data_IF_281730309387
#
_entry.id   IF_281730309387
#
_cell.length_a   1.000
_cell.length_b   1.000
_cell.length_c   1.000
_cell.angle_alpha   90.00
_cell.angle_beta   90.00
_cell.angle_gamma   90.00
#
_symmetry.space_group_name_H-M   'P 1'
#
loop_
_entity.id
_entity.type
_entity.pdbx_description
1 polymer ?
#
# COMPACT_ATOMS: atom_id res chain seq x y z
N UNK A 1 22.06 -14.69 -4.03
CA UNK A 1 22.78 -14.14 -3.04
C UNK A 1 22.18 -14.43 -1.62
N UNK A 2 22.36 -15.49 -0.10
CA UNK A 2 21.57 -15.57 0.63
C UNK A 2 22.00 -14.48 1.50
N UNK A 3 20.77 -14.14 2.27
CA UNK A 3 20.79 -12.89 3.51
C UNK A 3 21.53 -13.84 4.55
N UNK A 4 22.91 -13.09 5.26
CA UNK A 4 23.80 -13.80 5.72
C UNK A 4 23.51 -14.59 6.92
N UNK A 5 22.37 -14.12 7.91
CA UNK A 5 21.99 -14.91 9.31
C UNK A 5 21.30 -15.72 9.55
N UNK A 6 20.60 -16.47 8.27
CA UNK A 6 19.30 -17.75 9.24
C UNK A 6 19.57 -19.13 8.38
N UNK A 7 20.83 -18.89 7.43
CA UNK A 7 21.44 -20.10 6.69
C UNK A 7 22.43 -21.09 7.36
N UNK A 8 22.48 -20.33 8.86
CA UNK A 8 23.95 -20.27 10.00
C UNK A 8 22.96 -21.06 11.36
N UNK A 9 22.15 -21.50 11.63
CA UNK A 9 21.57 -22.37 12.23
C UNK A 9 21.34 -23.50 11.96
N UNK A 10 22.24 -23.98 11.72
CA UNK A 10 22.95 -25.30 11.95
C UNK A 10 23.53 -25.94 13.43
N UNK A 11 22.35 -26.12 14.21
CA UNK A 11 22.69 -26.20 15.54
C UNK A 11 24.20 -26.98 16.02
N UNK A 12 25.31 -27.62 15.38
CA UNK A 12 26.59 -27.59 15.45
C UNK A 12 27.50 -26.89 15.37
N UNK A 13 26.96 -25.68 14.34
CA UNK A 13 28.16 -24.28 14.69
C UNK A 13 28.18 -23.11 14.96
N UNK A 14 26.64 -22.78 16.23
CA UNK A 14 26.97 -21.80 16.84
C UNK A 14 27.04 -22.06 18.29
N UNK A 15 27.71 -20.99 18.85
CA UNK A 15 28.12 -21.63 20.42
C UNK A 15 27.41 -21.36 21.47
N UNK A 16 27.16 -21.81 22.44
CA UNK A 16 26.11 -21.09 23.46
C UNK A 16 26.38 -19.84 23.84
N UNK A 17 27.34 -19.01 23.86
CA UNK A 17 27.43 -17.83 24.04
C UNK A 17 27.29 -17.39 23.35
N UNK A 18 27.38 -17.15 21.66
CA UNK A 18 27.02 -16.13 20.45
C UNK A 18 25.47 -16.66 20.53
N UNK A 19 24.83 -17.66 20.79
CA UNK A 19 23.48 -17.65 20.55
C UNK A 19 22.45 -16.83 21.59
N UNK A 20 23.50 -17.17 22.92
CA UNK A 20 22.57 -16.38 24.25
C UNK A 20 23.25 -14.81 24.01
N UNK A 21 24.20 -14.18 23.47
CA UNK A 21 24.25 -12.92 23.22
C UNK A 21 23.42 -12.34 22.22
N UNK A 22 23.40 -13.01 20.89
CA UNK A 22 22.49 -12.27 19.26
C UNK A 22 21.34 -12.75 18.96
N UNK A 23 21.15 -14.08 19.55
CA UNK A 23 19.60 -14.49 19.03
C UNK A 23 18.97 -14.34 20.03
N UNK A 24 19.48 -14.87 21.91
CA UNK A 24 18.18 -14.53 22.66
C UNK A 24 17.34 -13.19 22.50
N UNK A 25 18.12 -12.37 22.81
CA UNK A 25 17.90 -10.72 22.62
C UNK A 25 16.90 -10.71 21.51
N UNK A 26 16.83 -11.30 20.53
CA UNK A 26 16.88 -10.44 18.67
C UNK A 26 15.48 -10.78 18.77
N UNK A 27 14.67 -11.68 19.44
CA UNK A 27 13.31 -12.55 19.36
C UNK A 27 12.85 -12.65 18.16
N UNK A 28 14.00 -13.49 17.25
CA UNK A 28 14.08 -14.39 15.98
C UNK A 28 13.59 -15.96 16.47
N UNK A 29 13.58 -16.12 17.45
CA UNK A 29 12.65 -17.59 17.86
C UNK A 29 11.74 -17.26 19.28
N UNK A 30 10.39 -17.69 18.96
CA UNK A 30 9.85 -18.00 19.91
C UNK A 30 10.02 -18.11 20.92
N UNK A 31 9.22 -18.43 21.97
CA UNK A 31 9.60 -19.00 23.56
C UNK A 31 10.27 -20.30 23.30
N UNK A 32 9.19 -20.64 23.29
CA UNK A 32 9.16 -22.64 22.82
C UNK A 32 10.33 -22.68 21.93
N UNK A 33 10.42 -22.14 21.05
CA UNK A 33 11.72 -22.41 20.05
C UNK A 33 13.17 -22.16 21.10
N UNK A 34 13.17 -21.10 21.42
CA UNK A 34 14.44 -20.46 22.20
C UNK A 34 14.73 -22.47 23.54
N UNK A 35 13.69 -22.35 24.21
CA UNK A 35 13.57 -23.18 25.16
C UNK A 35 13.69 -24.66 24.46
N UNK A 36 13.39 -25.17 22.89
CA UNK A 36 14.07 -26.00 22.72
C UNK A 36 15.52 -26.05 22.20
N UNK A 37 15.97 -25.04 21.93
CA UNK A 37 17.31 -24.72 21.97
C UNK A 37 18.26 -24.75 23.18
N UNK A 38 17.56 -24.18 24.28
CA UNK A 38 18.27 -24.29 25.36
C UNK A 38 18.25 -26.25 25.69
N UNK A 39 17.37 -26.41 25.04
CA UNK A 39 17.27 -28.10 25.92
C UNK A 39 18.63 -28.82 25.01
N UNK A 40 18.37 -28.79 23.66
CA UNK A 40 19.47 -29.20 22.71
C UNK A 40 20.87 -28.83 23.37
N UNK A 41 21.39 -28.17 23.59
CA UNK A 41 22.59 -27.46 24.13
C UNK A 41 22.74 -28.49 25.76
N UNK A 42 21.43 -28.26 26.65
CA UNK A 42 21.78 -28.74 28.20
C UNK A 42 21.98 -30.38 27.92
N UNK A 43 21.37 -30.65 27.05
CA UNK A 43 21.11 -32.63 27.58
C UNK A 43 21.61 -33.22 25.88
N UNK A 44 23.08 -32.88 25.34
CA UNK A 44 23.20 -33.56 24.43
C UNK A 44 22.95 -35.10 24.37
N UNK A 45 22.97 -35.61 25.44
CA UNK A 45 22.79 -37.42 25.62
C UNK A 45 21.56 -37.75 24.95
N UNK A 46 20.38 -36.81 25.39
CA UNK A 46 18.98 -37.13 25.63
C UNK A 46 18.12 -36.76 24.09
N UNK A 47 19.04 -37.26 22.70
CA UNK A 47 18.58 -36.66 21.30
C UNK A 47 17.28 -37.50 20.73
N UNK A 48 16.53 -37.70 21.86
CA UNK A 48 15.23 -38.54 21.61
C UNK A 48 14.45 -38.53 22.75
N UNK A 49 14.20 -37.75 23.68
CA UNK A 49 13.26 -37.19 24.60
C UNK A 49 12.17 -36.38 24.34
N UNK A 50 12.80 -35.05 23.34
CA UNK A 50 11.79 -34.12 23.13
C UNK A 50 11.66 -33.72 22.00
N UNK A 51 11.63 -35.02 21.26
CA UNK A 51 10.75 -34.92 19.54
C UNK A 51 9.43 -35.11 19.58
N UNK A 52 8.64 -34.97 21.40
CA UNK A 52 7.35 -34.80 21.74
C UNK A 52 6.64 -33.08 21.89
N UNK A 53 7.87 -32.77 22.20
CA UNK A 53 7.02 -31.34 23.28
C UNK A 53 7.94 -30.38 22.67
N UNK A 54 8.87 -30.28 22.30
CA UNK A 54 9.69 -28.92 21.52
C UNK A 54 10.49 -29.74 20.21
N UNK A 55 9.58 -30.12 19.08
CA UNK A 55 10.45 -30.38 17.74
C UNK A 55 10.77 -29.38 17.62
N UNK A 56 12.73 -29.74 17.18
CA UNK A 56 13.94 -28.81 16.38
C UNK A 56 13.23 -28.26 15.13
N UNK A 57 12.34 -28.47 14.44
CA UNK A 57 11.59 -27.97 13.27
C UNK A 57 10.85 -26.78 13.38
N UNK A 58 11.74 -25.76 12.77
CA UNK A 58 11.88 -24.62 13.12
C UNK A 58 11.24 -23.88 11.50
N UNK A 59 9.47 -23.59 11.45
CA UNK A 59 8.82 -23.31 10.14
C UNK A 59 10.09 -22.28 9.59
N UNK A 60 10.05 -22.94 8.14
CA UNK A 60 11.28 -21.94 7.57
C UNK A 60 10.04 -20.99 6.65
N UNK A 61 9.02 -20.64 6.94
CA UNK A 61 8.07 -19.92 6.54
C UNK A 61 8.08 -18.51 7.32
N UNK A 62 8.71 -17.64 6.77
CA UNK A 62 8.48 -16.20 7.18
C UNK A 62 9.57 -15.71 8.55
N UNK A 63 10.82 -15.86 8.03
CA UNK A 63 12.29 -15.21 9.05
C UNK A 63 12.77 -14.08 8.01
N UNK A 64 13.25 -13.30 8.65
CA UNK A 64 13.68 -12.12 8.09
C UNK A 64 13.50 -11.66 6.44
N UNK A 65 12.59 -11.40 6.10
CA UNK A 65 12.53 -11.12 4.38
C UNK A 65 13.07 -9.64 4.54
N UNK A 66 14.28 -9.84 3.82
CA UNK A 66 14.63 -8.28 3.28
C UNK A 66 14.00 -8.03 1.98
N UNK A 67 13.26 -8.71 1.65
CA UNK A 67 11.94 -8.50 -0.01
C UNK A 67 11.65 -7.50 0.37
N UNK A 68 12.09 -6.79 -0.14
CA UNK A 68 10.57 -5.03 -0.26
C UNK A 68 9.45 -5.54 -1.05
N UNK A 69 9.41 -6.49 -1.33
CA UNK A 69 7.81 -6.89 -1.89
C UNK A 69 7.35 -8.03 -1.21
N UNK A 70 5.97 -7.93 -0.98
CA UNK A 70 5.66 -9.34 -0.48
C UNK A 70 3.78 -9.54 -0.55
N UNK A 71 3.43 -10.67 -0.63
CA UNK A 71 2.08 -10.65 -0.44
C UNK A 71 1.69 -11.17 0.82
N UNK A 72 0.55 -10.77 1.49
CA UNK A 72 -0.27 -11.35 1.91
C UNK A 72 -0.97 -12.05 1.48
N UNK A 73 -1.73 -13.17 2.78
CA UNK A 73 -2.90 -14.20 2.41
C UNK A 73 -3.39 -14.11 3.21
N UNK A 74 -5.03 -14.31 3.51
CA UNK A 74 -5.92 -14.57 4.60
C UNK A 74 -7.39 -15.65 4.04
N UNK A 75 -7.18 -16.64 4.47
CA UNK A 75 -8.96 -16.85 4.51
C UNK A 75 -9.88 -17.12 5.36
N UNK A 76 -10.84 -16.05 5.10
CA UNK A 76 -11.79 -16.09 5.93
C UNK A 76 -12.63 -17.24 5.95
N UNK A 77 -12.77 -18.05 6.86
CA UNK A 77 -13.34 -19.37 6.88
C UNK A 77 -14.99 -18.96 7.04
N UNK A 78 -15.88 -19.51 6.84
CA UNK A 78 -17.30 -19.76 7.57
C UNK A 78 -18.12 -18.22 7.69
N UNK A 79 -17.43 -17.55 6.29
CA UNK A 79 -18.17 -16.23 5.73
C UNK A 79 -19.81 -16.40 6.39
N UNK A 80 -20.20 -17.37 5.45
CA UNK A 80 -22.03 -16.47 6.40
C UNK A 80 -22.37 -16.62 7.70
N UNK A 81 -21.23 -17.05 8.60
CA UNK A 81 -21.51 -16.74 10.18
C UNK A 81 -20.95 -15.24 10.39
N UNK A 82 -19.55 -15.66 9.95
CA UNK A 82 -19.35 -14.01 10.28
C UNK A 82 -19.93 -12.43 10.09
N UNK A 83 -20.61 -12.51 8.62
CA UNK A 83 -21.35 -11.66 8.51
C UNK A 83 -22.48 -11.37 8.95
N UNK A 84 -22.74 -12.25 9.70
CA UNK A 84 -23.92 -12.17 11.04
C UNK A 84 -23.31 -11.99 12.43
N UNK A 85 -22.01 -12.19 12.78
CA UNK A 85 -21.58 -11.41 14.12
C UNK A 85 -21.68 -9.65 14.24
N UNK A 86 -21.21 -9.15 15.52
CA UNK A 86 -21.04 -8.18 15.80
C UNK A 86 -20.66 -7.39 15.94
N UNK A 87 -20.77 -6.07 15.46
CA UNK A 87 -19.50 -4.66 14.81
C UNK A 87 -18.24 -4.97 15.34
N UNK A 88 -17.94 -5.25 16.34
CA UNK A 88 -16.77 -5.38 17.22
C UNK A 88 -15.87 -6.50 16.45
N UNK A 89 -16.25 -7.69 16.10
CA UNK A 89 -15.42 -9.00 15.50
C UNK A 89 -14.76 -8.70 14.31
N UNK A 90 -13.48 -9.04 14.78
CA UNK A 90 -12.58 -9.01 13.53
C UNK A 90 -11.51 -9.90 13.71
N UNK A 91 -11.23 -10.19 12.54
CA UNK A 91 -10.28 -11.61 11.85
C UNK A 91 -8.78 -11.12 11.32
N UNK A 92 -7.97 -12.06 11.86
CA UNK A 92 -6.53 -11.44 11.29
C UNK A 92 -6.11 -12.87 10.74
N UNK A 93 -5.52 -12.41 9.75
CA UNK A 93 -4.27 -13.40 8.97
C UNK A 93 -2.91 -13.83 9.91
N UNK A 94 -1.82 -15.10 9.48
CA UNK A 94 -1.04 -15.04 9.95
C UNK A 94 -0.28 -13.62 9.35
N UNK A 95 0.85 -13.31 10.31
CA UNK A 95 1.86 -13.05 10.13
C UNK A 95 2.89 -13.22 9.03
N UNK A 96 3.03 -12.32 7.90
CA UNK A 96 4.00 -12.31 6.76
C UNK A 96 5.33 -10.92 7.19
N UNK A 97 6.23 -11.49 7.12
CA UNK A 97 7.24 -10.27 7.10
C UNK A 97 7.90 -9.98 5.93
N UNK A 98 7.81 -8.42 5.57
CA UNK A 98 7.84 -7.89 4.45
C UNK A 98 9.36 -6.73 4.79
N UNK A 99 10.25 -6.48 4.55
CA UNK A 99 11.54 -5.36 4.82
C UNK A 99 12.10 -5.95 6.11
N UNK A 100 11.56 -7.01 6.97
CA UNK A 100 12.00 -6.77 8.02
C UNK A 100 10.80 -6.63 9.35
N UNK A 101 9.60 -6.25 8.43
CA UNK A 101 8.91 -5.83 9.58
C UNK A 101 7.45 -6.90 9.34
N UNK A 102 6.85 -6.71 10.08
CA UNK A 102 5.81 -7.99 10.31
C UNK A 102 4.42 -7.41 9.90
N UNK A 103 3.54 -8.11 8.90
CA UNK A 103 2.22 -7.47 8.61
C UNK A 103 1.41 -8.93 8.51
N UNK A 104 0.53 -8.52 8.73
CA UNK A 104 -1.22 -8.86 8.88
C UNK A 104 -2.11 -8.14 8.28
N UNK A 105 -2.96 -8.97 7.37
CA UNK A 105 -4.29 -8.86 7.12
C UNK A 105 -5.40 -8.59 8.48
N UNK A 106 -6.67 -7.76 8.62
CA UNK A 106 -7.42 -7.55 9.54
C UNK A 106 -8.63 -7.31 8.80
N UNK A 107 -9.62 -8.25 8.76
CA UNK A 107 -10.93 -8.22 8.07
C UNK A 107 -12.00 -8.05 9.43
N UNK A 108 -12.49 -7.18 9.31
CA UNK A 108 -13.51 -6.36 10.23
C UNK A 108 -14.94 -5.99 9.34
N UNK A 109 -15.83 -6.08 10.27
CA UNK A 109 -17.69 -5.98 10.22
C UNK A 109 -17.44 -4.36 10.19
N UNK A 110 -18.64 -3.66 9.59
CA UNK A 110 -18.64 -2.20 9.49
C UNK A 110 -19.96 -2.01 8.96
N UNK A 111 -20.76 -0.58 9.19
CA UNK A 111 -21.72 -0.58 8.74
C UNK A 111 -21.17 1.10 7.89
N UNK A 112 -22.05 1.04 6.87
CA UNK A 112 -22.53 2.59 6.14
C UNK A 112 -22.94 3.28 7.15
N UNK A 113 -22.52 4.17 7.49
CA UNK A 113 -22.90 5.56 8.71
C UNK A 113 -24.32 6.33 7.80
N UNK A 114 -24.52 6.10 6.71
CA UNK A 114 -25.39 6.83 6.17
C UNK A 114 -26.37 5.89 5.66
N UNK A 115 -27.17 4.72 5.91
CA UNK A 115 -27.98 4.35 4.89
C UNK A 115 -29.24 4.18 6.18
N UNK A 116 -29.92 4.05 6.03
CA UNK A 116 -31.40 3.58 6.45
C UNK A 116 -31.75 2.31 6.83
N UNK A 117 -30.97 1.63 5.93
CA UNK A 117 -30.51 0.15 6.30
C UNK A 117 -29.46 -0.31 7.07
N UNK A 118 -29.28 -1.41 7.91
CA UNK A 118 -27.98 -1.92 8.64
C UNK A 118 -27.26 -2.69 7.50
N UNK A 119 -27.08 -2.26 6.30
CA UNK A 119 -26.08 -3.12 5.73
C UNK A 119 -24.62 -2.99 6.11
N UNK A 120 -24.12 -4.64 6.29
CA UNK A 120 -22.91 -4.82 6.45
C UNK A 120 -21.84 -5.25 5.40
N UNK A 121 -20.94 -4.90 5.78
CA UNK A 121 -19.62 -4.41 4.71
C UNK A 121 -18.75 -5.14 5.67
N UNK A 122 -17.88 -5.53 4.62
CA UNK A 122 -16.49 -6.16 5.21
C UNK A 122 -15.41 -4.99 5.03
N UNK A 123 -14.49 -4.85 6.07
CA UNK A 123 -13.73 -3.46 6.52
C UNK A 123 -11.93 -4.78 6.09
N UNK A 124 -11.60 -4.22 5.64
CA UNK A 124 -10.71 -4.59 4.80
C UNK A 124 -8.71 -3.89 5.08
N UNK A 125 -8.31 -4.43 6.45
CA UNK A 125 -7.19 -3.26 6.52
C UNK A 125 -5.86 -4.37 6.75
N UNK A 126 -4.30 -3.73 6.07
CA UNK A 126 -3.13 -4.27 6.76
C UNK A 126 -2.62 -3.83 7.72
N UNK A 127 -1.82 -4.16 8.72
CA UNK A 127 -1.47 -4.05 9.82
C UNK A 127 0.17 -3.93 9.49
N UNK A 128 0.87 -2.68 9.82
CA UNK A 128 2.61 -2.86 9.95
C UNK A 128 2.64 -3.08 11.55
N UNK A 129 2.93 -4.24 11.91
CA UNK A 129 3.37 -4.10 13.26
C UNK A 129 5.05 -4.33 13.34
N UNK A 130 5.87 -2.83 13.17
CA UNK A 130 7.30 -3.46 13.77
C UNK A 130 7.53 -3.39 14.97
N UNK A 131 7.93 -4.67 15.44
CA UNK A 131 8.46 -5.05 16.73
C UNK A 131 9.48 -4.23 17.08
N UNK A 132 9.58 -3.41 16.43
CA UNK A 132 10.60 -2.27 17.35
C UNK A 132 10.08 -1.41 18.42
N UNK A 133 10.97 -1.79 19.44
CA UNK A 133 10.15 -1.10 20.82
C UNK A 133 10.80 0.23 20.67
N UNK A 134 11.45 0.67 19.60
CA UNK A 134 11.75 2.07 18.99
C UNK A 134 10.63 3.12 19.33
N UNK A 135 9.95 4.21 19.84
CA UNK A 135 8.76 4.80 19.80
C UNK A 135 8.91 5.60 18.27
N UNK A 136 9.86 5.38 17.35
CA UNK A 136 10.63 6.37 16.32
C UNK A 136 10.34 5.38 14.77
N UNK A 137 10.19 4.05 14.80
CA UNK A 137 10.10 3.07 13.62
C UNK A 137 9.25 3.42 12.70
N UNK A 138 9.70 3.93 11.15
CA UNK A 138 8.87 3.63 10.17
C UNK A 138 8.71 2.85 9.15
N UNK A 139 7.91 2.62 8.18
CA UNK A 139 8.15 2.38 7.18
C UNK A 139 6.85 2.94 5.88
N UNK A 140 8.14 2.94 4.90
CA UNK A 140 7.36 3.53 3.79
C UNK A 140 6.92 2.07 3.21
N UNK A 141 5.68 2.28 2.44
CA UNK A 141 4.72 1.64 1.35
C UNK A 141 4.75 2.21 0.35
N UNK A 142 5.48 1.79 -0.41
CA UNK A 142 5.26 2.51 -2.36
C UNK A 142 3.89 2.39 -2.46
N UNK A 143 3.33 0.72 -2.56
CA UNK A 143 1.95 0.63 -2.81
C UNK A 143 1.71 -0.96 -2.41
N UNK A 144 0.16 -0.51 -2.18
CA UNK A 144 -0.13 -1.82 -1.37
C UNK A 144 -1.80 -2.09 -2.39
N UNK A 145 -1.70 -3.32 -2.91
CA UNK A 145 -2.70 -3.76 -3.67
C UNK A 145 -3.88 -4.88 -2.94
N UNK A 146 -5.02 -4.41 -2.27
CA UNK A 146 -5.53 -4.86 -1.46
C UNK A 146 -6.85 -5.80 -2.50
N UNK A 147 -7.14 -7.22 -2.42
CA UNK A 147 -7.65 -7.88 -3.49
C UNK A 147 -8.65 -9.29 -2.76
N UNK A 148 -9.89 -9.01 -3.33
CA UNK A 148 -10.03 -10.21 -2.99
C UNK A 148 -10.57 -11.65 -3.84
N UNK A 149 -9.54 -12.43 -4.01
CA UNK A 149 -8.88 -13.54 -5.07
C UNK A 149 -10.62 -14.63 -5.25
N UNK A 150 -10.75 -14.79 -6.50
CA UNK A 150 -11.39 -15.22 -7.65
C UNK A 150 -11.45 -16.63 -7.43
N UNK A 151 -12.43 -17.09 -6.95
CA UNK A 151 -12.64 -18.88 -7.23
C UNK A 151 -13.05 -19.23 -8.50
N UNK A 152 -13.29 -18.69 -9.35
CA UNK A 152 -13.73 -19.05 -11.03
C UNK A 152 -12.78 -18.78 -11.65
N UNK A 153 -12.04 -19.74 -12.43
CA UNK A 153 -11.57 -19.63 -13.27
C UNK A 153 -11.54 -18.96 -14.73
N UNK A 154 -11.00 -17.72 -14.97
CA UNK A 154 -11.30 -16.92 -15.29
C UNK A 154 -12.14 -15.32 -14.70
N UNK A 155 -12.71 -15.47 -13.59
CA UNK A 155 -13.58 -13.89 -13.34
C UNK A 155 -12.52 -12.98 -12.74
N UNK A 156 -12.54 -11.60 -12.62
CA UNK A 156 -11.61 -10.75 -12.70
C UNK A 156 -11.92 -10.35 -10.83
N UNK A 157 -10.77 -10.61 -10.09
CA UNK A 157 -10.56 -10.17 -8.91
C UNK A 157 -10.97 -8.64 -8.54
N UNK A 158 -11.81 -8.72 -7.42
CA UNK A 158 -12.25 -7.44 -6.44
C UNK A 158 -10.80 -6.71 -6.59
N UNK A 159 -10.46 -5.63 -6.45
CA UNK A 159 -9.39 -4.65 -6.42
C UNK A 159 -9.70 -3.82 -5.34
N UNK A 160 -8.72 -3.77 -4.29
CA UNK A 160 -8.51 -1.69 -4.05
C UNK A 160 -7.50 -1.74 -3.82
N UNK A 161 -6.67 -0.63 -4.43
CA UNK A 161 -5.63 -0.18 -4.35
C UNK A 161 -5.14 0.43 -3.81
N UNK A 162 -4.10 1.12 -3.02
CA UNK A 162 -3.46 1.98 -2.09
C UNK A 162 -2.29 2.28 -2.70
N UNK A 163 -1.73 3.22 -2.49
CA UNK A 163 0.32 3.67 -2.68
C UNK A 163 0.18 5.29 -1.59
N UNK A 164 1.73 4.97 -1.29
CA UNK A 164 2.29 6.08 -0.56
C UNK A 164 2.09 6.35 0.62
N UNK A 165 2.07 5.29 1.71
CA UNK A 165 1.67 5.25 3.18
C UNK A 165 2.93 5.25 3.90
N UNK A 166 3.01 6.18 5.40
CA UNK A 166 3.95 5.78 6.24
C UNK A 166 3.58 5.23 7.50
N UNK A 167 3.73 3.76 7.75
CA UNK A 167 3.32 3.63 9.11
C UNK A 167 4.32 4.13 9.94
N UNK A 168 4.21 3.95 11.09
CA UNK A 168 4.26 4.43 12.48
C UNK A 168 3.87 3.92 14.09
N UNK A 169 4.28 4.27 14.52
CA UNK A 169 3.68 4.54 16.22
C UNK A 169 2.25 4.61 16.59
N UNK A 170 1.81 5.73 15.37
CA UNK A 170 0.29 6.28 15.52
C UNK A 170 -0.29 5.88 14.81
N UNK A 171 0.16 5.70 13.19
CA UNK A 171 -0.35 5.07 12.12
C UNK A 171 -0.41 3.26 11.69
N UNK A 172 -0.86 2.30 12.69
CA UNK A 172 0.27 1.11 12.58
C UNK A 172 -0.90 0.26 11.46
N UNK A 173 -2.17 0.86 11.36
CA UNK A 173 -2.74 0.35 10.12
C UNK A 173 -3.65 0.73 9.11
N UNK A 174 -3.61 -0.20 8.09
CA UNK A 174 -4.61 0.88 6.94
C UNK A 174 -5.33 0.32 6.46
N UNK A 175 -6.42 0.45 5.91
CA UNK A 175 -7.42 -0.06 4.85
C UNK A 175 -8.70 0.64 4.56
N UNK A 176 -9.63 -0.19 4.16
CA UNK A 176 -11.01 0.35 3.66
C UNK A 176 -12.05 0.01 4.99
N UNK A 177 -12.71 0.90 5.05
CA UNK A 177 -13.84 0.83 6.14
C UNK A 177 -15.23 -0.05 5.66
N UNK A 178 -15.38 0.17 4.39
CA UNK A 178 -16.13 -0.26 3.90
C UNK A 178 -16.11 -0.89 2.22
N UNK A 179 -15.30 -2.11 2.32
CA UNK A 179 -14.18 -2.54 1.11
C UNK A 179 -15.13 -2.74 0.25
N UNK A 180 -16.61 -4.17 0.35
CA UNK A 180 -17.48 -4.64 -0.48
C UNK A 180 -18.77 -5.18 0.39
N UNK A 181 -19.95 -5.15 0.60
CA UNK A 181 -20.95 -5.42 1.13
C UNK A 181 -21.18 -7.18 0.97
N UNK A 182 -21.59 -7.57 2.46
CA UNK A 182 -21.52 -8.80 2.49
C UNK A 182 -22.61 -9.78 1.36
N UNK A 183 -23.94 -8.61 0.90
CA UNK A 183 -24.23 -9.15 0.10
C UNK A 183 -23.89 -9.18 -1.42
N UNK A 184 -22.52 -8.62 -1.30
CA UNK A 184 -22.15 -8.35 -2.82
C UNK A 184 -21.12 -9.46 -2.70
N UNK A 185 -20.33 -9.36 -1.44
CA UNK A 185 -19.21 -10.38 -1.71
C UNK A 185 -20.01 -11.68 -1.68
N UNK A 186 -21.20 -12.14 -1.19
CA UNK A 186 -21.49 -13.46 -0.88
C UNK A 186 -22.32 -13.89 -2.63
N UNK A 187 -22.68 -13.20 -3.38
CA UNK A 187 -23.20 -13.15 -4.63
C UNK A 187 -22.52 -14.16 -5.42
N UNK A 188 -23.02 -15.36 -5.39
CA UNK A 188 -22.72 -16.17 -6.56
C UNK A 188 -22.08 -15.97 -7.85
N UNK A 189 -22.51 -14.72 -8.21
CA UNK A 189 -22.56 -14.03 -9.80
C UNK A 189 -21.01 -13.81 -10.09
N UNK A 190 -20.69 -12.86 -8.58
CA UNK A 190 -19.23 -12.42 -8.38
C UNK A 190 -17.92 -13.42 -8.83
N UNK A 191 -18.36 -14.60 -7.97
CA UNK A 191 -17.29 -15.31 -7.88
C UNK A 191 -16.11 -15.48 -6.87
N UNK A 192 -16.45 -14.12 -5.86
CA UNK A 192 -15.34 -14.12 -4.44
C UNK A 192 -15.92 -15.16 -3.52
N UNK A 193 -16.90 -15.62 -3.36
CA UNK A 193 -17.23 -16.57 -2.39
C UNK A 193 -17.27 -18.41 -2.28
N UNK A 194 -16.30 -18.72 -2.23
CA UNK A 194 -16.77 -20.51 -2.31
C UNK A 194 -17.73 -20.74 -1.29
N UNK A 195 -18.94 -21.08 -1.66
CA UNK A 195 -19.88 -21.87 -0.77
C UNK A 195 -19.90 -23.09 -0.52
N UNK A 196 -19.10 -23.92 -1.22
CA UNK A 196 -18.76 -25.53 -0.60
C UNK A 196 -18.05 -25.23 0.71
N UNK A 197 -16.90 -24.57 0.71
CA UNK A 197 -16.40 -24.53 2.10
C UNK A 197 -16.54 -23.21 2.90
N UNK A 198 -17.51 -22.61 3.09
CA UNK A 198 -17.91 -20.73 2.91
C UNK A 198 -16.81 -20.22 3.20
N UNK A 199 -15.95 -20.07 2.46
CA UNK A 199 -14.66 -19.67 2.77
C UNK A 199 -14.68 -18.24 1.25
N UNK A 200 -13.90 -17.38 2.29
CA UNK A 200 -13.28 -16.17 0.74
C UNK A 200 -11.82 -15.85 1.15
N UNK A 201 -11.07 -15.70 -0.08
CA UNK A 201 -9.69 -15.40 -0.04
C UNK A 201 -9.67 -13.86 0.22
N UNK A 202 -8.70 -13.36 0.94
CA UNK A 202 -8.17 -11.74 0.63
C UNK A 202 -6.78 -11.92 0.43
N UNK A 203 -6.20 -11.03 -0.12
CA UNK A 203 -4.67 -10.92 -0.46
C UNK A 203 -4.28 -9.42 -0.37
N UNK A 204 -2.88 -9.46 0.15
CA UNK A 204 -2.25 -7.61 -0.34
C UNK A 204 -1.15 -7.58 -0.92
N UNK A 205 -1.11 -7.22 -1.92
CA UNK A 205 0.61 -7.42 -2.83
C UNK A 205 0.89 -5.97 -2.29
N UNK A 206 1.77 -5.88 -0.77
CA UNK A 206 2.82 -5.15 -0.22
C UNK A 206 4.10 -4.63 -1.13
N UNK A 207 4.61 -3.28 -1.69
CA UNK A 207 5.62 -2.83 -1.97
C UNK A 207 6.05 -2.00 -0.94
N UNK A 208 7.66 -2.06 -0.03
CA UNK A 208 8.03 -1.29 0.72
C UNK A 208 9.00 -0.29 -0.05
N UNK A 209 9.22 0.68 0.49
CA UNK A 209 10.83 1.34 -0.07
C UNK A 209 11.63 1.32 1.13
N UNK A 210 12.65 1.68 1.34
CA UNK A 210 13.14 2.38 2.55
C UNK A 210 13.09 3.85 2.42
N UNK A 211 12.85 4.65 3.72
CA UNK A 211 12.38 5.60 3.98
C UNK A 211 13.20 6.62 2.93
N UNK A 212 12.79 7.43 2.00
CA UNK A 212 13.42 8.22 1.06
C UNK A 212 14.49 8.66 2.05
N UNK A 213 15.58 8.37 1.21
CA UNK A 213 16.96 9.05 2.09
C UNK A 213 16.42 10.33 1.44
N UNK A 214 16.53 11.44 2.31
CA UNK A 214 16.50 12.95 2.03
C UNK A 214 18.04 13.00 1.33
N UNK A 215 18.36 12.21 0.20
CA UNK A 215 19.46 12.39 -0.67
C UNK A 215 18.93 13.82 -0.87
N UNK A 216 19.71 14.83 -0.35
CA UNK A 216 20.35 16.29 -0.97
C UNK A 216 19.32 16.61 -2.33
N UNK A 217 18.15 16.94 -2.01
CA UNK A 217 16.94 16.82 -3.10
C UNK A 217 17.80 18.69 -3.32
N UNK A 218 18.05 18.58 -4.75
CA UNK A 218 19.00 20.47 -4.52
C UNK A 218 18.15 21.50 -3.82
N UNK A 219 18.24 21.41 -2.82
CA UNK A 219 17.78 22.38 -2.33
C UNK A 219 18.20 24.07 -2.25
N UNK A 220 17.89 23.97 -3.99
CA UNK A 220 17.86 25.36 -4.75
C UNK A 220 16.35 26.29 -4.59
N UNK A 221 16.18 26.61 -2.69
CA UNK A 221 15.04 26.89 -2.77
C UNK A 221 14.43 28.28 -3.38
N UNK A 222 15.60 28.68 -4.18
CA UNK A 222 15.31 30.00 -5.29
C UNK A 222 14.87 29.17 -6.79
N UNK A 223 14.85 28.05 -6.86
CA UNK A 223 14.83 27.49 -8.11
C UNK A 223 13.07 27.65 -8.03
N UNK A 224 12.81 28.94 -8.99
CA UNK A 224 10.81 29.05 -8.72
C UNK A 224 10.63 27.64 -9.99
N UNK A 225 11.17 26.76 -10.86
CA UNK A 225 10.54 25.77 -11.66
C UNK A 225 11.73 24.36 -11.18
N UNK A 226 10.34 23.21 -11.47
CA UNK A 226 10.84 22.14 -11.29
C UNK A 226 9.94 21.17 -12.40
N UNK A 227 9.91 20.31 -12.22
CA UNK A 227 9.60 19.03 -12.84
C UNK A 227 9.01 17.69 -12.19
N UNK A 228 8.06 17.81 -11.82
CA UNK A 228 7.56 16.48 -11.10
C UNK A 228 7.03 15.04 -12.03
N UNK A 229 7.76 14.18 -12.08
CA UNK A 229 6.87 12.93 -12.71
C UNK A 229 6.32 11.87 -11.62
N UNK A 230 5.37 10.52 -12.80
CA UNK A 230 5.44 9.46 -12.06
C UNK A 230 4.91 8.43 -13.09
N UNK A 231 5.72 7.31 -12.65
CA UNK A 231 5.00 5.89 -13.64
C UNK A 231 4.13 5.50 -12.65
N UNK A 232 3.02 5.08 -13.49
CA UNK A 232 1.68 4.41 -12.76
C UNK A 232 1.96 2.98 -13.78
N UNK A 233 2.28 1.65 -12.87
CA UNK A 233 1.90 0.84 -13.47
C UNK A 233 0.93 0.05 -12.93
N UNK A 234 0.16 -1.16 -13.41
CA UNK A 234 -1.28 -1.59 -13.65
C UNK A 234 -2.01 -0.56 -13.88
N UNK A 235 -2.12 0.23 -14.70
CA UNK A 235 -3.01 1.23 -15.23
C UNK A 235 -4.23 0.62 -15.03
N UNK A 236 -4.41 -0.42 -15.64
CA UNK A 236 -5.92 -1.06 -16.59
C UNK A 236 -6.49 -1.36 -14.78
N UNK A 237 -5.62 -1.83 -14.28
CA UNK A 237 -6.78 -2.05 -12.80
C UNK A 237 -7.06 -0.50 -12.05
N UNK A 238 -6.71 0.53 -12.44
CA UNK A 238 -7.30 1.75 -11.71
C UNK A 238 -8.83 2.02 -11.73
N UNK A 239 -9.58 1.52 -12.89
CA UNK A 239 -11.08 1.54 -13.26
C UNK A 239 -11.51 0.32 -12.52
N UNK A 240 -11.05 -0.59 -12.79
CA UNK A 240 -11.62 -2.03 -11.91
C UNK A 240 -12.17 -1.99 -10.70
N UNK A 241 -12.36 -0.84 -10.03
CA UNK A 241 -12.88 -0.77 -8.63
C UNK A 241 -13.94 0.33 -8.43
N UNK A 242 -14.43 -0.63 -7.20
CA UNK A 242 -15.73 0.08 -6.45
C UNK A 242 -15.38 1.40 -5.51
N UNK A 243 -13.93 1.55 -5.30
CA UNK A 243 -13.64 2.93 -4.33
C UNK A 243 -12.74 3.86 -5.05
N UNK A 244 -12.63 4.98 -4.12
CA UNK A 244 -11.45 5.44 -4.55
C UNK A 244 -10.33 5.09 -4.84
N UNK A 245 -9.61 4.80 -6.12
CA UNK A 245 -8.24 4.61 -6.58
C UNK A 245 -7.43 5.58 -6.49
N UNK A 246 -6.37 6.73 -5.45
CA UNK A 246 -5.65 7.42 -5.55
C UNK A 246 -4.17 6.92 -5.57
N UNK A 247 -3.40 7.72 -6.37
CA UNK A 247 -2.10 7.32 -6.53
C UNK A 247 -1.17 9.05 -6.30
N UNK A 248 -0.36 8.92 -5.12
CA UNK A 248 1.01 9.95 -5.62
C UNK A 248 1.91 9.57 -5.78
N UNK A 249 3.11 10.45 -6.03
CA UNK A 249 4.56 10.10 -5.97
C UNK A 249 5.45 10.77 -4.98
N UNK A 250 6.81 10.73 -5.14
CA UNK A 250 7.68 11.39 -4.26
C UNK A 250 7.53 12.73 -4.01
N UNK A 251 7.76 13.58 -3.19
CA UNK A 251 7.37 15.07 -2.93
C UNK A 251 8.92 15.61 -3.64
N UNK A 252 8.54 16.46 -4.59
CA UNK A 252 9.67 17.41 -5.02
C UNK A 252 9.59 18.47 -4.71
N UNK A 253 10.69 19.33 -3.93
CA UNK A 253 10.73 21.02 -3.24
C UNK A 253 10.71 21.61 -4.60
N UNK A 254 10.28 22.97 -5.06
CA UNK A 254 9.87 23.69 -5.49
C UNK A 254 9.84 24.69 -5.32
N UNK A 255 10.94 26.25 -4.89
CA UNK A 255 10.65 27.10 -4.50
C UNK A 255 10.46 27.00 -3.03
N UNK A 256 10.98 25.78 -2.23
CA UNK A 256 10.54 25.49 -1.04
C UNK A 256 9.48 25.00 -0.19
N UNK A 257 8.77 24.65 -1.28
CA UNK A 257 7.09 24.30 -1.25
C UNK A 257 7.12 22.64 -1.81
N UNK A 258 6.34 21.75 -1.23
CA UNK A 258 6.46 20.39 -1.00
C UNK A 258 5.20 20.02 -2.18
N UNK A 259 5.93 19.53 -3.54
CA UNK A 259 4.70 18.86 -4.37
C UNK A 259 5.01 17.68 -4.80
N UNK A 260 3.80 17.63 -5.17
CA UNK A 260 3.90 15.78 -6.20
C UNK A 260 2.48 15.98 -6.86
N UNK A 261 2.69 15.05 -8.02
CA UNK A 261 1.34 14.36 -8.53
C UNK A 261 0.17 13.86 -7.70
N UNK A 262 -0.80 13.89 -8.06
CA UNK A 262 -2.12 12.94 -7.53
C UNK A 262 -3.02 12.31 -8.72
N UNK A 263 -2.89 11.39 -8.56
CA UNK A 263 -3.56 10.54 -9.78
C UNK A 263 -4.44 9.87 -9.09
N UNK A 264 -5.69 10.10 -9.65
CA UNK A 264 -7.14 9.04 -9.38
C UNK A 264 -8.48 9.60 -10.21
N UNK A 265 -9.18 7.98 -10.68
CA UNK A 265 -10.41 7.98 -11.02
C UNK A 265 -11.67 8.65 -10.38
N UNK A 266 -12.51 9.64 -10.95
CA UNK A 266 -13.07 10.01 -11.25
C UNK A 266 -14.74 9.49 -11.69
N UNK A 267 -15.60 10.01 -11.51
CA UNK A 267 -16.88 9.45 -11.96
C UNK A 267 -17.48 10.72 -12.31
N UNK A 268 -17.97 10.95 -13.56
CA UNK A 268 -19.07 12.37 -13.93
C UNK A 268 -20.36 12.42 -13.50
N UNK A 269 -20.58 13.46 -12.20
CA UNK A 269 -21.91 13.48 -11.63
C UNK A 269 -22.83 13.54 -12.45
N UNK A 270 -23.00 14.36 -13.62
CA UNK A 270 -23.65 15.07 -15.05
C UNK A 270 -23.77 13.84 -15.84
N UNK A 271 -23.21 12.86 -16.14
CA UNK A 271 -23.52 12.13 -17.38
C UNK A 271 -24.61 11.33 -17.28
N UNK A 272 -25.53 10.35 -16.84
CA UNK A 272 -26.10 9.25 -16.77
C UNK A 272 -25.74 7.97 -17.29
N UNK A 273 -24.42 7.88 -17.80
CA UNK A 273 -23.79 6.85 -17.71
C UNK A 273 -22.17 6.42 -16.76
N UNK A 274 -22.30 5.09 -16.42
CA UNK A 274 -21.06 5.21 -15.47
C UNK A 274 -19.48 5.48 -15.74
N UNK A 275 -19.66 6.12 -16.58
CA UNK A 275 -18.18 6.84 -17.38
C UNK A 275 -16.87 7.02 -16.18
N UNK A 276 -15.82 6.41 -16.46
CA UNK A 276 -14.82 6.84 -15.46
C UNK A 276 -13.68 7.79 -16.32
N UNK A 277 -13.26 8.70 -15.73
CA UNK A 277 -12.36 9.73 -15.75
C UNK A 277 -10.96 9.71 -15.12
N UNK A 278 -9.71 9.14 -15.71
CA UNK A 278 -8.21 9.67 -15.15
C UNK A 278 -8.19 11.18 -15.12
N UNK A 279 -7.61 11.54 -14.24
CA UNK A 279 -7.81 12.52 -13.68
C UNK A 279 -6.12 12.50 -12.87
N UNK A 280 -5.55 13.85 -12.80
CA UNK A 280 -4.55 14.05 -12.15
C UNK A 280 -4.17 15.61 -11.92
N UNK A 281 -3.69 15.89 -10.80
CA UNK A 281 -3.52 16.72 -9.89
C UNK A 281 -2.28 17.23 -9.44
N UNK A 282 -1.74 18.91 -9.91
CA UNK A 282 -0.69 19.35 -8.86
C UNK A 282 -1.02 18.96 -7.24
N UNK A 283 -0.56 18.99 -6.60
CA UNK A 283 -0.72 19.01 -5.02
C UNK A 283 0.49 19.31 -4.23
N UNK A 284 -0.07 20.12 -3.45
CA UNK A 284 1.27 20.87 -2.74
C UNK A 284 0.69 19.70 -0.87
N UNK A 285 2.05 19.75 -0.79
CA UNK A 285 1.87 18.56 0.75
C UNK A 285 2.48 19.76 1.91
N UNK A 286 1.91 20.77 1.50
CA UNK A 286 2.25 21.56 2.77
C UNK A 286 1.45 21.59 4.18
N UNK A 287 2.08 21.92 5.16
CA UNK A 287 1.04 21.82 6.60
C UNK A 287 -0.35 22.22 6.31
N UNK A 288 -1.21 21.56 6.90
CA UNK A 288 -2.81 22.66 6.74
C UNK A 288 -2.87 23.26 7.85
N UNK A 289 -2.27 23.10 8.81
CA UNK A 289 -1.98 24.56 9.90
C UNK A 289 -1.53 26.04 9.51
N UNK A 290 -0.45 25.98 8.51
CA UNK A 290 -0.06 26.83 7.95
C UNK A 290 -0.45 27.48 7.01
N UNK A 291 -0.72 29.69 7.65
CA UNK A 291 -1.45 30.21 6.60
C UNK A 291 0.11 29.91 5.19
N UNK A 292 -0.24 29.65 4.30
CA UNK A 292 0.53 29.04 3.12
C UNK A 292 0.00 29.80 2.07
N UNK A 293 0.38 30.64 1.09
CA UNK A 293 0.08 30.76 -0.40
C UNK A 293 1.00 30.64 -1.67
N UNK A 294 0.64 29.85 -3.04
CA UNK A 294 1.36 29.76 -3.73
C UNK A 294 0.34 29.97 -5.36
N UNK A 295 1.20 30.91 -5.43
CA UNK A 295 0.90 31.42 -7.15
C UNK A 295 1.81 30.95 -8.26
N UNK A 296 1.34 29.57 -8.93
CA UNK A 296 2.14 28.80 -9.76
C UNK A 296 1.68 28.44 -11.40
N UNK A 297 2.20 28.69 -12.30
CA UNK A 297 1.70 27.67 -13.04
C UNK A 297 2.58 26.88 -13.75
N UNK A 298 1.68 25.70 -14.61
CA UNK A 298 2.32 24.22 -14.89
C UNK A 298 1.66 23.76 -16.10
N UNK A 299 2.80 22.90 -16.50
CA UNK A 299 1.84 22.15 -17.49
C UNK A 299 1.85 20.70 -17.72
N UNK A 300 0.91 19.90 -17.33
CA UNK A 300 0.49 18.79 -16.98
C UNK A 300 0.81 18.17 -18.42
N UNK A 301 1.82 16.27 -18.27
CA UNK A 301 1.97 15.93 -19.66
C UNK A 301 1.63 14.57 -19.49
N UNK A 302 1.14 13.66 -20.21
CA UNK A 302 0.98 12.34 -20.60
C UNK A 302 1.48 11.81 -21.36
N UNK A 303 2.77 10.92 -21.13
CA UNK A 303 4.06 10.33 -22.00
C UNK A 303 3.53 9.57 -23.19
N UNK A 304 3.29 10.07 -24.16
CA UNK A 304 3.16 8.78 -25.46
C UNK A 304 3.96 7.51 -25.29
N UNK A 305 3.62 6.55 -25.44
CA UNK A 305 4.44 5.16 -25.34
C UNK A 305 4.71 4.73 -26.99
N UNK A 306 4.11 5.23 -28.38
CA UNK A 306 4.57 5.18 -29.57
C UNK A 306 5.06 6.05 -29.99
N UNK A 307 6.20 5.83 -30.83
CA UNK A 307 7.15 6.34 -31.94
C UNK A 307 6.27 7.52 -32.48
N UNK A 308 6.39 8.68 -32.85
CA UNK A 308 6.02 9.13 -33.60
C UNK A 308 4.61 10.02 -32.96
N UNK A 309 4.60 9.66 -32.23
CA UNK A 309 2.54 10.10 -31.33
C UNK A 309 3.57 11.50 -30.44
N UNK A 310 2.75 12.23 -29.72
CA UNK A 310 3.39 13.53 -29.16
C UNK A 310 2.88 13.15 -28.18
N UNK A 311 3.31 13.84 -26.74
CA UNK A 311 3.11 13.51 -25.56
C UNK A 311 1.60 14.57 -25.73
N UNK A 312 0.98 14.06 -24.89
CA UNK A 312 -0.59 15.31 -24.36
C UNK A 312 -0.02 16.00 -23.49
N UNK A 313 -0.68 17.26 -23.88
CA UNK A 313 0.36 18.19 -23.05
C UNK A 313 -1.37 19.52 -22.68
N UNK A 314 -1.27 20.06 -21.15
CA UNK A 314 -2.56 20.98 -20.63
C UNK A 314 -1.46 21.88 -19.95
N UNK A 315 -1.75 23.58 -19.86
CA UNK A 315 -1.55 24.13 -19.18
C UNK A 315 -2.51 25.03 -18.15
N UNK A 316 -1.93 24.95 -17.04
CA UNK A 316 -2.40 25.74 -16.32
C UNK A 316 -2.01 27.27 -15.82
N UNK A 317 -2.30 28.00 -15.65
CA UNK A 317 -1.74 29.60 -16.05
C UNK A 317 -2.06 30.13 -14.44
N UNK A 318 -1.35 30.69 -13.65
CA UNK A 318 -1.38 31.97 -12.97
C UNK A 318 -2.60 30.84 -11.72
N UNK A 319 -2.94 29.76 -11.43
CA UNK A 319 -3.41 29.24 -10.50
C UNK A 319 -2.48 29.56 -8.68
N UNK A 320 -3.50 30.28 -7.75
CA UNK A 320 -3.06 29.97 -6.78
C UNK A 320 -3.54 28.85 -5.72
N UNK A 321 -2.64 28.35 -4.72
CA UNK A 321 -3.25 27.36 -4.22
C UNK A 321 -2.51 27.78 -2.70
N UNK A 322 -3.27 27.22 -1.49
CA UNK A 322 -3.11 27.56 -0.35
C UNK A 322 -3.49 26.47 0.47
N UNK A 323 -4.22 26.30 1.97
CA UNK A 323 -3.94 25.68 2.98
C UNK A 323 -5.83 24.98 2.83
N UNK A 324 -6.37 25.93 2.06
CA UNK A 324 -7.88 25.47 1.69
C UNK A 324 -7.57 24.35 0.46
N UNK A 325 -7.06 24.96 -0.44
CA UNK A 325 -7.35 24.26 -1.94
C UNK A 325 -5.69 24.34 -2.83
N UNK A 326 -5.68 23.04 -1.62
CA UNK A 326 -4.08 22.83 -1.76
C UNK A 326 -3.36 21.84 -3.44
N UNK A 327 -4.94 21.96 -4.33
CA UNK A 327 -4.47 21.11 -5.56
C UNK A 327 -5.40 21.66 -6.46
N UNK A 328 -4.82 21.06 -7.84
CA UNK A 328 -5.53 22.16 -8.92
C UNK A 328 -5.36 20.86 -10.30
N UNK A 329 -6.22 20.75 -11.05
CA UNK A 329 -6.04 19.35 -12.01
C UNK A 329 -6.64 19.31 -13.25
N UNK A 330 -7.14 18.18 -13.72
CA UNK A 330 -7.61 17.51 -14.81
C UNK A 330 -8.10 16.53 -14.72
N UNK A 331 -9.35 15.89 -15.16
CA UNK A 331 -9.35 15.03 -15.88
C UNK A 331 -9.30 14.73 -16.91
N UNK A 332 -8.19 14.45 -17.66
CA UNK A 332 -8.18 14.14 -18.90
C UNK A 332 -8.52 12.97 -20.06
N UNK A 333 -9.03 11.92 -19.57
CA UNK A 333 -9.48 11.49 -20.60
C UNK A 333 -10.32 10.33 -20.04
N UNK A 334 -11.26 10.06 -20.93
CA UNK A 334 -12.57 8.70 -20.06
C UNK A 334 -11.39 7.64 -20.28
N UNK A 335 -11.06 6.63 -19.11
CA UNK A 335 -10.42 5.25 -18.41
C UNK A 335 -10.53 4.54 -19.86
N UNK A 336 -11.96 4.91 -21.13
CA UNK A 336 -11.49 4.32 -22.10
C UNK A 336 -10.79 4.84 -23.35
N UNK A 337 -10.58 5.86 -23.21
CA UNK A 337 -10.01 6.42 -24.27
C UNK A 337 -7.93 6.55 -23.64
N UNK A 338 -7.94 6.47 -22.31
CA UNK A 338 -6.66 6.47 -21.72
C UNK A 338 -6.15 4.94 -22.32
N UNK A 339 -7.10 3.46 -22.21
CA UNK A 339 -6.46 2.51 -22.20
C UNK A 339 -6.56 2.49 -23.95
N UNK A 340 -6.52 3.34 -25.09
CA UNK A 340 -7.02 3.29 -26.13
C UNK A 340 -5.21 3.17 -26.83
N UNK A 341 -5.03 1.54 -27.25
CA UNK A 341 -3.62 2.02 -27.40
C UNK A 341 -3.36 2.52 -29.23
N UNK A 342 -4.55 2.68 -29.80
CA UNK A 342 -4.26 3.88 -31.20
C UNK A 342 -3.78 5.17 -30.68
N UNK A 343 -4.25 6.00 -29.17
CA UNK A 343 -3.75 7.17 -28.68
C UNK A 343 -2.65 7.02 -28.45
N UNK A 344 -2.16 6.45 -28.48
CA UNK A 344 -0.66 6.26 -28.15
C UNK A 344 -0.32 5.84 -26.55
N UNK A 345 -1.41 5.56 -25.74
CA UNK A 345 -0.83 4.51 -24.54
C UNK A 345 -0.56 3.04 -24.45
N UNK A 346 0.80 2.64 -24.52
CA UNK A 346 0.62 1.29 -24.44
C UNK A 346 0.18 0.64 -23.91
N UNK A 347 -0.94 -0.67 -24.01
CA UNK A 347 -1.98 -1.17 -22.71
C UNK A 347 -0.83 -2.58 -22.57
N UNK A 348 0.29 -2.72 -23.77
CA UNK A 348 1.18 -3.96 -23.96
C UNK A 348 2.00 -3.46 -22.37
N UNK A 349 2.47 -3.15 -22.15
CA UNK A 349 3.24 -2.83 -20.62
C UNK A 349 2.21 -2.36 -18.98
N UNK A 350 0.71 -1.96 -19.52
CA UNK A 350 0.26 -1.54 -18.34
C UNK A 350 0.60 -0.31 -17.75
N UNK A 351 1.15 0.74 -17.77
CA UNK A 351 2.45 1.70 -17.60
C UNK A 351 1.39 3.15 -18.19
N UNK A 352 1.36 4.32 -17.30
CA UNK A 352 1.22 5.20 -18.14
C UNK A 352 2.18 6.50 -17.10
N UNK A 353 2.90 6.81 -17.41
CA UNK A 353 3.94 8.26 -17.26
C UNK A 353 3.26 9.63 -17.33
N UNK A 354 3.40 10.05 -16.19
CA UNK A 354 2.88 11.55 -16.27
C UNK A 354 4.19 12.25 -15.79
N UNK A 355 4.19 13.47 -16.15
CA UNK A 355 4.56 14.65 -16.04
C UNK A 355 4.47 15.88 -15.58
N UNK A 356 4.46 17.35 -14.53
CA UNK A 356 4.19 18.22 -14.50
C UNK A 356 5.37 19.34 -14.38
N UNK A 357 5.34 20.40 -15.38
CA UNK A 357 6.25 21.14 -15.48
C UNK A 357 5.60 22.23 -14.53
N UNK A 358 6.31 22.68 -12.99
CA UNK A 358 5.51 23.93 -12.26
C UNK A 358 6.69 24.61 -12.51
N UNK A 359 5.80 26.15 -12.98
CA UNK A 359 6.78 27.41 -12.43
C UNK A 359 6.21 28.37 -11.36
N UNK A 360 6.61 28.41 -10.37
CA UNK A 360 5.75 28.88 -9.06
C UNK A 360 6.76 30.76 -8.90
N UNK A 361 5.19 31.36 -9.64
CA UNK A 361 5.14 32.97 -9.32
C UNK A 361 5.50 33.97 -8.29
N UNK A 362 4.75 33.21 -7.28
CA UNK A 362 4.85 33.96 -6.00
C UNK A 362 4.72 32.64 -4.81
N UNK A 363 5.04 32.74 -3.85
CA UNK A 363 5.04 32.37 -2.54
C UNK A 363 5.12 32.71 -1.15
N UNK A 364 4.37 32.10 -0.50
CA UNK A 364 4.07 33.00 0.97
C UNK A 364 3.84 31.80 1.86
N UNK A 365 4.65 32.15 3.19
CA UNK A 365 4.39 31.08 4.43
C UNK A 365 4.39 32.75 5.38
N UNK A 366 3.52 32.51 6.24
CA UNK A 366 3.45 33.46 7.12
C UNK A 366 4.20 32.69 8.57
N UNK A 367 4.92 33.27 8.98
CA UNK A 367 5.65 33.05 9.99
C UNK A 367 4.81 33.12 11.51
N UNK A 368 4.22 32.53 12.42
CA UNK A 368 3.11 32.67 13.43
C UNK A 368 5.03 33.28 14.26
N UNK A 369 4.81 34.62 14.41
CA UNK A 369 5.73 35.41 15.21
C UNK A 369 5.63 35.31 16.95
#
# INVERSE_FOLDING_TARGET
>A
MLGPALFKIRFPLISKEEFTKKIVPSDLLSKDEVIAVYQFHALPNCRGISDGLFPMQFPTNGRISDRKEGTLLMDIEKVSEFAREDFESSRYSEKVYINGVSWKIMAKIKTKSESTENEKWLGFFYWCDATKKDSLWRCCVRSATCRIVSQKNRAKNSIGIFCDRVFNNKLTNWGFENFISFAELMDSSKGFYNREEDKVTLAIDVTTVDEPKVHKLILDHNKSTGTISMEIEKVSEFSREIFLSERKCETVYIKGFPWKILAKIEKNNESTGNEKFFCFYLWCDAPKEENWSCKCSAIFRIFSQKSGVPDYRRELNDQVLDNKENSWGYCFFSFAELMNTSKGYDKSEDKVTLAIDVIVKEAKTEDKS
#
